data_IF_612061974299
#
_entry.id   IF_612061974299
#
_cell.length_a   1.000
_cell.length_b   1.000
_cell.length_c   1.000
_cell.angle_alpha   90.00
_cell.angle_beta   90.00
_cell.angle_gamma   90.00
#
_symmetry.space_group_name_H-M   'P 1'
#
loop_
_entity.id
_entity.type
_entity.pdbx_description
1 polymer ?
#
# COMPACT_ATOMS: atom_id res chain seq x y z
N UNK A 1 -24.26 28.09 -42.46
CA UNK A 1 -22.94 28.60 -42.33
C UNK A 1 -22.60 29.22 -40.92
N UNK A 2 -21.99 28.56 -39.70
CA UNK A 2 -22.17 29.12 -38.90
C UNK A 2 -20.93 29.94 -38.50
N UNK A 3 -21.75 31.18 -38.79
CA UNK A 3 -20.69 32.46 -38.06
C UNK A 3 -20.93 32.63 -36.72
N UNK A 4 -19.76 31.69 -36.06
CA UNK A 4 -19.08 32.03 -34.43
C UNK A 4 -18.66 33.23 -34.60
N UNK A 5 -19.73 34.85 -34.89
CA UNK A 5 -19.16 35.85 -34.66
C UNK A 5 -18.89 35.74 -33.15
N UNK A 6 -17.32 35.23 -32.43
CA UNK A 6 -16.74 35.39 -31.47
C UNK A 6 -16.60 37.14 -31.54
N UNK A 7 -17.48 38.11 -30.67
CA UNK A 7 -17.27 38.89 -30.52
C UNK A 7 -15.94 39.04 -29.58
N UNK A 8 -14.91 39.04 -30.10
CA UNK A 8 -13.77 39.59 -29.29
C UNK A 8 -13.84 41.35 -29.44
N UNK A 9 -14.52 41.86 -28.54
CA UNK A 9 -14.79 43.02 -27.77
C UNK A 9 -13.29 43.07 -27.20
N UNK A 10 -12.45 43.62 -27.80
CA UNK A 10 -11.00 43.67 -27.24
C UNK A 10 -10.98 44.53 -26.15
N UNK A 11 -11.47 44.24 -24.83
CA UNK A 11 -11.33 44.36 -23.49
C UNK A 11 -9.96 43.56 -22.96
N UNK A 12 -9.03 43.75 -22.72
CA UNK A 12 -8.13 43.14 -22.05
C UNK A 12 -8.02 42.44 -20.96
N UNK A 13 -9.34 42.40 -20.20
CA UNK A 13 -9.71 42.10 -18.57
C UNK A 13 -10.69 40.76 -19.44
N UNK A 14 -11.54 40.82 -20.64
CA UNK A 14 -12.46 39.87 -20.35
C UNK A 14 -11.40 38.78 -21.01
N UNK A 15 -10.22 39.28 -22.03
CA UNK A 15 -9.51 37.60 -22.79
C UNK A 15 -8.57 37.32 -21.40
N UNK A 16 -8.11 37.69 -20.42
CA UNK A 16 -7.78 37.26 -19.10
C UNK A 16 -8.50 36.61 -18.57
N UNK A 17 -9.95 37.16 -18.48
CA UNK A 17 -11.15 36.22 -17.32
C UNK A 17 -11.14 34.78 -18.29
N UNK A 18 -11.37 34.81 -18.85
CA UNK A 18 -11.30 33.70 -20.23
C UNK A 18 -10.53 32.68 -19.70
N UNK A 19 -9.09 33.22 -20.09
CA UNK A 19 -7.88 32.10 -19.74
C UNK A 19 -7.34 31.66 -18.23
N UNK A 20 -8.05 32.61 -17.24
CA UNK A 20 -7.99 31.89 -15.86
C UNK A 20 -8.72 31.30 -15.89
N UNK A 21 -10.03 31.36 -15.70
CA UNK A 21 -11.24 29.73 -15.98
C UNK A 21 -10.86 28.73 -16.65
N UNK A 22 -10.38 29.13 -17.72
CA UNK A 22 -9.94 27.61 -18.80
C UNK A 22 -8.74 27.08 -17.70
N UNK A 23 -7.63 27.93 -17.52
CA UNK A 23 -6.43 27.22 -16.54
C UNK A 23 -7.40 26.54 -14.87
N UNK A 24 -8.45 27.09 -14.62
CA UNK A 24 -9.01 26.72 -13.40
C UNK A 24 -9.76 25.47 -13.54
N UNK A 25 -10.14 25.13 -14.85
CA UNK A 25 -11.23 24.33 -15.67
C UNK A 25 -10.16 23.03 -15.44
N UNK A 26 -9.10 22.95 -15.92
CA UNK A 26 -8.02 21.89 -16.13
C UNK A 26 -7.25 21.66 -14.76
N UNK A 27 -6.66 21.93 -14.24
CA UNK A 27 -6.42 22.15 -12.78
C UNK A 27 -7.26 20.97 -12.01
N UNK A 28 -8.67 21.55 -11.95
CA UNK A 28 -9.81 21.10 -11.74
C UNK A 28 -9.84 19.47 -11.49
N UNK A 29 -9.97 19.58 -13.38
CA UNK A 29 -10.12 18.03 -13.75
C UNK A 29 -8.69 17.17 -13.88
N UNK A 30 -7.80 17.97 -13.16
CA UNK A 30 -6.07 17.23 -13.17
C UNK A 30 -6.45 16.68 -11.47
N UNK A 31 -7.49 17.48 -10.35
CA UNK A 31 -7.08 17.29 -9.31
C UNK A 31 -7.84 16.40 -9.14
N UNK A 32 -9.51 16.23 -10.04
CA UNK A 32 -10.04 15.24 -9.89
C UNK A 32 -9.75 13.64 -10.27
N UNK A 33 -8.81 13.75 -11.59
CA UNK A 33 -8.19 12.57 -11.74
C UNK A 33 -7.12 11.94 -11.03
N UNK A 34 -6.18 12.90 -10.17
CA UNK A 34 -5.33 12.48 -9.15
C UNK A 34 -5.81 11.48 -7.94
N UNK A 35 -7.33 12.52 -7.33
CA UNK A 35 -7.78 11.63 -6.66
C UNK A 35 -8.37 10.12 -7.50
N UNK A 36 -8.76 10.12 -7.97
CA UNK A 36 -9.39 9.28 -8.78
C UNK A 36 -7.90 7.66 -8.32
N UNK A 37 -7.00 7.81 -8.49
CA UNK A 37 -6.15 6.81 -8.17
C UNK A 37 -5.46 6.02 -7.27
N UNK A 38 -6.29 5.69 -6.11
CA UNK A 38 -6.21 4.96 -5.00
C UNK A 38 -6.66 3.82 -4.88
N UNK A 39 -7.58 3.29 -6.06
CA UNK A 39 -8.30 1.88 -5.52
C UNK A 39 -7.94 0.97 -6.05
N UNK A 40 -6.26 1.32 -6.52
CA UNK A 40 -5.74 -0.39 -6.57
C UNK A 40 -5.88 -1.30 -5.24
N UNK A 41 -6.13 -2.32 -5.56
CA UNK A 41 -6.23 -3.73 -3.97
C UNK A 41 -4.89 -3.71 -3.67
N UNK A 42 -4.83 -3.66 -2.02
CA UNK A 42 -4.32 -3.74 -1.19
C UNK A 42 -2.72 -4.80 -1.76
N UNK A 43 -2.07 -4.31 -2.02
CA UNK A 43 -0.78 -4.87 -2.59
C UNK A 43 -0.38 -5.93 -1.34
N UNK A 44 -0.32 -7.41 -1.07
CA UNK A 44 -0.29 -7.97 -0.13
C UNK A 44 1.18 -8.08 0.18
N UNK A 45 1.40 -7.67 1.35
CA UNK A 45 2.74 -7.92 2.29
C UNK A 45 3.01 -8.88 2.37
N UNK A 46 4.53 -9.87 1.56
CA UNK A 46 5.04 -10.96 1.91
C UNK A 46 5.76 -10.90 3.44
N UNK A 47 4.99 -11.70 4.47
CA UNK A 47 5.44 -11.48 5.39
C UNK A 47 6.14 -12.49 5.82
N UNK A 48 6.98 -12.51 7.01
CA UNK A 48 7.97 -13.97 6.99
C UNK A 48 7.82 -13.64 9.25
N UNK A 49 7.59 -14.47 9.91
CA UNK A 49 7.52 -14.63 11.13
C UNK A 49 8.45 -15.88 11.20
N UNK A 50 10.11 -15.86 12.20
CA UNK A 50 10.49 -16.29 12.76
C UNK A 50 10.24 -16.17 14.00
N UNK A 51 10.24 -17.68 14.83
CA UNK A 51 10.47 -17.94 16.08
C UNK A 51 11.33 -18.20 16.55
N UNK A 52 11.89 -17.70 17.62
CA UNK A 52 13.35 -18.53 18.18
C UNK A 52 13.05 -19.47 18.74
N UNK A 53 11.87 -19.87 19.68
CA UNK A 53 11.80 -20.79 20.33
C UNK A 53 10.98 -21.98 18.98
N UNK A 54 11.90 -22.71 19.12
CA UNK A 54 11.23 -24.65 18.45
C UNK A 54 10.23 -24.87 17.97
N UNK A 55 9.53 -24.82 19.26
CA UNK A 55 8.50 -25.20 19.96
C UNK A 55 6.73 -24.53 18.79
N UNK A 56 7.49 -23.07 18.88
CA UNK A 56 6.07 -21.99 18.36
C UNK A 56 6.04 -21.95 17.15
N UNK A 57 4.84 -21.90 16.29
CA UNK A 57 4.43 -21.41 15.38
C UNK A 57 3.11 -20.49 15.79
N UNK A 58 2.83 -19.67 14.04
CA UNK A 58 1.93 -18.82 13.87
C UNK A 58 0.36 -19.70 14.32
N UNK A 59 0.41 -20.82 13.78
CA UNK A 59 -0.82 -21.39 14.36
C UNK A 59 -1.25 -21.78 15.96
N UNK A 60 -0.27 -21.60 16.70
CA UNK A 60 -0.86 -21.63 17.88
C UNK A 60 -0.95 -20.09 18.11
N UNK A 61 -0.98 -19.46 17.63
CA UNK A 61 -2.03 -17.97 18.24
C UNK A 61 -3.35 -17.51 16.90
N UNK A 62 -3.83 -17.32 17.38
CA UNK A 62 -5.41 -17.45 16.94
C UNK A 62 -5.58 -16.25 15.94
N UNK A 63 -5.04 -15.04 15.94
CA UNK A 63 -4.73 -13.61 15.51
C UNK A 63 -3.35 -13.65 14.31
N UNK A 64 -2.98 -14.49 14.52
CA UNK A 64 -1.66 -14.95 13.43
C UNK A 64 -2.29 -16.09 12.64
N UNK A 65 -3.39 -16.60 12.90
CA UNK A 65 -3.58 -17.92 11.93
C UNK A 65 -4.61 -17.30 10.90
N UNK A 66 -5.52 -16.53 11.74
CA UNK A 66 -6.50 -15.56 10.62
C UNK A 66 -5.98 -14.55 9.60
N UNK A 67 -4.81 -14.34 9.86
CA UNK A 67 -4.05 -13.60 8.49
C UNK A 67 -3.48 -14.04 7.72
N UNK A 68 -3.49 -15.34 7.33
CA UNK A 68 -3.13 -16.06 5.92
C UNK A 68 -2.99 -17.75 6.35
N UNK A 69 -2.62 -18.36 5.31
CA UNK A 69 -2.28 -19.72 5.56
C UNK A 69 -0.30 -19.63 5.79
N UNK A 70 0.48 -19.88 6.46
CA UNK A 70 1.68 -19.70 6.89
C UNK A 70 2.36 -20.76 6.81
N UNK A 71 3.24 -20.81 5.53
CA UNK A 71 4.08 -22.11 4.97
C UNK A 71 5.37 -21.82 5.70
N UNK A 72 6.34 -23.14 6.34
CA UNK A 72 7.08 -23.17 6.94
C UNK A 72 8.46 -22.89 5.48
N UNK A 73 9.41 -22.13 5.79
CA UNK A 73 10.24 -22.14 4.54
C UNK A 73 11.90 -22.59 5.25
N UNK A 74 12.61 -23.64 5.08
CA UNK A 74 13.58 -23.66 5.58
C UNK A 74 15.05 -23.01 5.79
N UNK A 75 15.02 -22.23 4.01
CA UNK A 75 15.55 -21.47 3.56
C UNK A 75 15.48 -20.11 4.25
N UNK A 76 14.41 -19.89 4.67
CA UNK A 76 14.61 -18.81 5.17
C UNK A 76 14.40 -18.64 7.16
N UNK A 77 13.95 -19.96 7.81
CA UNK A 77 14.24 -19.88 8.63
C UNK A 77 12.90 -20.01 9.29
N UNK A 78 11.77 -19.37 9.13
CA UNK A 78 10.40 -19.37 9.33
C UNK A 78 9.54 -19.69 8.90
N UNK A 79 8.50 -18.96 9.18
CA UNK A 79 6.75 -19.29 8.67
C UNK A 79 6.45 -18.00 7.65
N UNK A 80 6.59 -18.05 6.21
CA UNK A 80 5.94 -17.27 5.37
C UNK A 80 4.61 -17.59 5.23
N UNK A 81 4.27 -16.40 4.86
CA UNK A 81 2.79 -16.06 4.21
C UNK A 81 2.40 -14.65 3.83
N UNK A 82 1.66 -14.48 2.86
CA UNK A 82 0.98 -13.14 2.19
C UNK A 82 -0.44 -12.53 3.16
N UNK A 83 -0.02 -11.36 3.72
CA UNK A 83 -0.78 -10.69 4.70
C UNK A 83 -1.76 -9.24 3.83
N UNK A 84 -2.49 -8.83 4.37
CA UNK A 84 -3.06 -7.57 4.00
C UNK A 84 -2.44 -6.51 4.79
N UNK A 85 -2.20 -7.25 6.14
CA UNK A 85 -1.95 -5.99 7.37
C UNK A 85 -0.23 -5.91 7.29
N UNK A 86 0.27 -5.03 7.80
CA UNK A 86 1.48 -4.82 7.60
C UNK A 86 2.65 -5.27 8.13
N UNK A 87 3.96 -5.99 8.07
CA UNK A 87 4.49 -6.15 8.76
C UNK A 87 4.80 -5.53 10.03
N UNK A 88 4.51 -4.58 10.74
CA UNK A 88 5.25 -3.87 11.72
C UNK A 88 3.70 -3.49 12.61
N UNK A 89 2.61 -3.64 12.49
CA UNK A 89 1.36 -3.62 12.79
C UNK A 89 0.99 -5.16 13.60
N UNK A 90 1.61 -6.27 12.68
CA UNK A 90 1.42 -7.67 13.24
C UNK A 90 2.95 -8.02 14.42
N UNK A 91 3.87 -7.15 13.69
CA UNK A 91 4.71 -6.92 15.09
C UNK A 91 4.65 -6.27 16.51
N UNK A 92 3.62 -5.34 16.12
CA UNK A 92 3.06 -4.26 17.25
C UNK A 92 1.79 -5.74 17.99
N UNK A 93 1.40 -6.00 17.09
CA UNK A 93 0.18 -6.93 17.77
C UNK A 93 0.74 -8.36 18.54
N UNK A 94 1.80 -8.90 17.69
CA UNK A 94 2.59 -10.08 18.92
C UNK A 94 3.36 -9.55 20.23
N UNK A 95 4.23 -8.23 19.86
CA UNK A 95 3.94 -7.27 21.55
C UNK A 95 3.29 -7.20 22.52
N UNK A 96 2.33 -6.73 21.82
CA UNK A 96 1.08 -6.13 22.57
C UNK A 96 0.14 -7.27 23.30
N UNK A 97 -0.60 -8.32 22.30
CA UNK A 97 -1.33 -9.48 22.85
C UNK A 97 -0.48 -10.19 23.68
N UNK A 98 0.44 -10.88 22.77
CA UNK A 98 1.49 -12.10 23.62
C UNK A 98 2.65 -12.19 24.23
N UNK A 99 2.69 -10.76 24.51
CA UNK A 99 3.87 -9.88 24.84
C UNK A 99 5.43 -10.89 25.11
N UNK A 100 5.68 -11.28 23.43
CA UNK A 100 6.25 -11.68 22.85
C UNK A 100 7.62 -10.27 22.40
N UNK A 101 8.61 -10.39 23.09
CA UNK A 101 9.65 -9.72 22.31
C UNK A 101 10.42 -9.64 20.87
N UNK A 102 11.23 -8.83 20.87
CA UNK A 102 12.33 -9.00 19.40
C UNK A 102 12.94 -9.97 19.92
N UNK A 103 13.27 -10.46 20.75
CA UNK A 103 14.55 -11.79 21.54
C UNK A 103 13.76 -13.23 21.06
N UNK A 104 12.29 -13.46 21.16
CA UNK A 104 11.44 -14.65 20.81
C UNK A 104 10.71 -14.62 19.32
N UNK A 105 10.39 -13.57 19.21
CA UNK A 105 9.76 -13.64 17.88
C UNK A 105 10.17 -12.47 16.50
N UNK A 106 10.44 -12.49 15.37
CA UNK A 106 10.97 -11.25 14.40
C UNK A 106 10.34 -11.70 13.17
N UNK A 107 9.82 -10.52 13.12
CA UNK A 107 9.11 -10.52 11.72
C UNK A 107 10.12 -9.59 10.85
N UNK A 108 9.27 -9.98 9.80
CA UNK A 108 10.12 -9.49 8.64
C UNK A 108 9.53 -9.16 7.21
N UNK A 109 9.16 -7.86 6.45
CA UNK A 109 8.61 -7.76 5.39
C UNK A 109 9.80 -8.37 4.49
N UNK A 110 9.31 -9.64 3.63
CA UNK A 110 9.71 -9.87 2.58
C UNK A 110 9.09 -9.23 1.07
N UNK A 111 9.85 -8.12 0.94
CA UNK A 111 9.90 -7.09 -0.50
C UNK A 111 10.32 -7.88 -1.49
N UNK A 112 9.54 -8.60 -2.68
CA UNK A 112 9.95 -8.94 -3.38
C UNK A 112 11.14 -7.86 -4.32
N UNK A 113 12.62 -8.24 -3.61
CA UNK A 113 13.29 -8.05 -4.23
C UNK A 113 13.81 -9.26 -5.34
N UNK A 114 13.43 -8.43 -6.80
CA UNK A 114 13.78 -10.02 -8.12
C UNK A 114 15.15 -10.84 -7.70
N UNK A 115 15.82 -10.31 -6.93
CA UNK A 115 16.76 -11.30 -6.91
C UNK A 115 16.79 -12.77 -6.04
N UNK A 116 15.47 -12.42 -5.02
CA UNK A 116 14.41 -13.89 -4.28
C UNK A 116 14.03 -15.07 -4.70
N UNK A 117 13.70 -14.65 -5.96
CA UNK A 117 13.29 -16.05 -6.91
C UNK A 117 13.93 -17.09 -7.75
N UNK A 118 15.18 -16.84 -7.64
CA UNK A 118 16.22 -17.73 -8.38
C UNK A 118 17.37 -18.14 -7.49
N UNK A 119 17.22 -18.09 -6.23
CA UNK A 119 17.79 -18.93 -5.26
C UNK A 119 17.68 -20.21 -4.67
#
# INVERSE_FOLDING_TARGET
MLEAALFIKSDPYIIVGEITVLILIIGFIYFQRGLKANNEKPIPYSTLIIFKAADKKPTDYPQLDQLCHWTYRKNLGGYYGQTKQNPNDIRKMILERYHLDKNQVEVRNLRFTWFSLNS
#
